data_IF_001387014738
#
_entry.id   IF_001387014738
#
_cell.length_a   1.000
_cell.length_b   1.000
_cell.length_c   1.000
_cell.angle_alpha   90.00
_cell.angle_beta   90.00
_cell.angle_gamma   90.00
#
_symmetry.space_group_name_H-M   'P 1'
#
loop_
_entity.id
_entity.type
_entity.pdbx_description
1 polymer ?
#
# COMPACT_ATOMS: atom_id res chain seq x y z
N UNK A 1 -15.69 -2.84 -11.99
CA UNK A 1 -14.59 -3.67 -12.82
C UNK A 1 -14.00 -3.92 -14.05
N UNK A 2 -14.43 -2.48 -14.69
CA UNK A 2 -13.56 -2.61 -16.12
C UNK A 2 -12.56 -2.00 -16.47
N UNK A 3 -12.19 -0.95 -15.85
CA UNK A 3 -11.03 0.14 -15.66
C UNK A 3 -9.64 -0.61 -15.71
N UNK A 4 -9.37 -2.42 -15.20
CA UNK A 4 -7.97 -3.03 -15.09
C UNK A 4 -7.88 -3.33 -16.48
N UNK A 5 -8.71 -4.00 -17.16
CA UNK A 5 -8.20 -4.61 -18.33
C UNK A 5 -7.90 -3.68 -19.58
N UNK A 6 -8.54 -2.36 -19.21
CA UNK A 6 -7.94 -1.19 -20.26
C UNK A 6 -6.57 -1.22 -20.11
N UNK A 7 -6.70 -0.73 -18.90
CA UNK A 7 -4.87 -0.20 -18.36
C UNK A 7 -3.82 -1.45 -19.01
N UNK A 8 -4.35 -2.96 -18.80
CA UNK A 8 -3.13 -3.25 -18.77
C UNK A 8 -3.49 -3.76 -20.67
N UNK A 9 -3.91 -3.62 -21.04
CA UNK A 9 -4.40 -3.28 -22.94
C UNK A 9 -3.68 -2.64 -23.18
N UNK A 10 -3.93 -1.19 -22.89
CA UNK A 10 -2.98 -0.26 -23.22
C UNK A 10 -1.31 0.00 -23.18
N UNK A 11 -1.28 -0.41 -21.96
CA UNK A 11 0.16 -0.54 -21.47
C UNK A 11 0.84 -1.66 -22.23
N UNK A 12 0.66 -2.82 -22.96
CA UNK A 12 1.08 -3.73 -23.40
C UNK A 12 0.91 -3.25 -24.99
N UNK A 13 -0.37 -2.60 -24.96
CA UNK A 13 0.00 -2.25 -26.89
C UNK A 13 1.54 -1.37 -26.62
N UNK A 14 1.21 -0.35 -26.12
CA UNK A 14 2.45 0.59 -25.73
C UNK A 14 3.94 -0.56 -25.94
N UNK A 15 4.08 -1.14 -24.90
CA UNK A 15 5.70 -2.26 -24.96
C UNK A 15 5.80 -3.16 -26.17
N UNK A 16 4.41 -3.23 -26.88
CA UNK A 16 4.56 -4.09 -28.02
C UNK A 16 5.18 -2.98 -29.18
N UNK A 17 4.72 -1.77 -29.15
CA UNK A 17 5.49 -0.88 -29.81
C UNK A 17 6.84 -0.65 -30.43
N UNK A 18 7.23 -0.89 -28.57
CA UNK A 18 8.48 -0.78 -28.70
C UNK A 18 9.52 -1.82 -28.93
N UNK A 19 8.93 -3.39 -28.60
CA UNK A 19 9.58 -4.28 -29.17
C UNK A 19 9.13 -4.20 -30.78
N UNK A 20 8.01 -4.30 -31.47
CA UNK A 20 8.10 -3.94 -32.59
C UNK A 20 9.27 -2.99 -33.40
N UNK A 21 9.91 -1.55 -33.04
CA UNK A 21 10.92 -1.17 -33.12
C UNK A 21 12.25 -1.96 -32.95
N UNK A 22 12.76 -3.02 -32.21
CA UNK A 22 13.79 -3.43 -31.55
C UNK A 22 13.57 -4.63 -32.80
N UNK A 23 12.72 -5.58 -32.85
CA UNK A 23 12.44 -6.82 -33.54
C UNK A 23 12.52 -6.87 -34.56
N UNK A 24 11.81 -5.88 -35.27
CA UNK A 24 11.43 -5.90 -37.10
C UNK A 24 12.50 -4.52 -37.08
N UNK A 25 11.88 -3.20 -37.14
CA UNK A 25 12.60 -2.16 -37.28
C UNK A 25 14.60 -2.56 -37.47
N UNK A 26 14.83 -3.27 -36.23
CA UNK A 26 16.25 -3.31 -35.81
C UNK A 26 16.46 -2.20 -35.64
N UNK A 27 16.35 -0.82 -34.92
CA UNK A 27 16.65 -0.14 -34.30
C UNK A 27 16.95 -0.04 -32.80
N UNK A 28 17.99 -0.07 -32.18
CA UNK A 28 18.20 0.06 -30.70
C UNK A 28 17.76 1.46 -30.25
N UNK A 29 16.72 2.03 -30.19
CA UNK A 29 16.37 3.47 -29.28
C UNK A 29 15.02 3.09 -28.52
N UNK A 30 15.72 3.00 -27.28
CA UNK A 30 14.71 2.89 -26.26
C UNK A 30 13.63 4.16 -25.90
N UNK A 31 13.01 4.51 -26.88
CA UNK A 31 12.21 5.98 -26.52
C UNK A 31 11.22 6.16 -27.70
N UNK A 32 10.12 6.86 -28.01
CA UNK A 32 9.21 7.19 -28.37
C UNK A 32 9.21 8.09 -30.00
N UNK A 33 10.50 7.89 -30.07
CA UNK A 33 10.54 8.46 -31.56
C UNK A 33 10.11 7.92 -32.92
N UNK A 34 10.79 8.40 -34.26
CA UNK A 34 9.82 8.55 -35.51
C UNK A 34 9.23 6.94 -35.78
N UNK A 35 10.48 5.79 -35.30
CA UNK A 35 9.67 4.34 -35.61
C UNK A 35 8.55 4.05 -34.68
N UNK A 36 8.89 4.37 -33.57
CA UNK A 36 7.69 3.58 -32.25
C UNK A 36 6.75 4.76 -32.65
N UNK A 37 6.92 5.75 -32.91
CA UNK A 37 5.14 6.22 -33.43
C UNK A 37 4.62 6.10 -34.78
N UNK A 38 5.09 5.47 -35.98
CA UNK A 38 4.99 4.13 -36.94
C UNK A 38 4.19 3.32 -36.51
N UNK A 39 4.80 2.43 -35.30
CA UNK A 39 3.82 1.21 -35.11
C UNK A 39 3.10 1.44 -34.20
N UNK A 40 2.87 2.70 -33.24
CA UNK A 40 1.77 3.54 -32.64
C UNK A 40 0.39 3.80 -33.65
N UNK A 41 0.53 4.44 -34.81
CA UNK A 41 -0.27 4.69 -35.59
C UNK A 41 -0.56 3.62 -36.51
N UNK A 42 0.37 2.88 -36.63
CA UNK A 42 -0.73 1.58 -37.35
C UNK A 42 -1.50 0.91 -36.48
N UNK A 43 -1.39 0.61 -35.09
CA UNK A 43 -1.46 -0.27 -34.15
C UNK A 43 -3.36 0.08 -34.24
N UNK A 44 -2.89 1.82 -33.98
CA UNK A 44 -4.35 2.73 -33.42
C UNK A 44 -5.01 2.38 -35.42
N UNK A 45 -4.73 2.62 -36.29
CA UNK A 45 -5.44 2.16 -37.32
C UNK A 45 -6.03 0.87 -37.69
N UNK A 46 -5.03 -0.57 -37.13
CA UNK A 46 -5.62 -2.13 -37.29
C UNK A 46 -6.79 -2.38 -36.02
N UNK A 47 -6.69 -1.16 -34.89
CA UNK A 47 -7.58 -1.23 -33.58
C UNK A 47 -8.23 0.14 -33.31
N UNK A 48 -8.88 0.35 -34.56
CA UNK A 48 -9.86 1.63 -34.24
C UNK A 48 -10.63 1.97 -33.50
N UNK A 49 -11.14 0.46 -32.65
CA UNK A 49 -11.97 1.08 -31.83
C UNK A 49 -11.30 0.99 -30.17
N UNK A 50 -10.01 1.24 -30.11
CA UNK A 50 -9.33 1.50 -28.77
C UNK A 50 -8.73 3.12 -29.06
N UNK A 51 -8.58 3.34 -27.48
CA UNK A 51 -8.14 4.65 -27.39
C UNK A 51 -7.14 4.92 -27.78
N UNK A 52 -6.33 5.91 -28.32
CA UNK A 52 -4.74 6.41 -29.15
C UNK A 52 -3.48 6.05 -28.14
N UNK A 53 -2.85 5.09 -28.10
CA UNK A 53 -1.92 4.70 -28.00
C UNK A 53 -0.93 5.94 -26.86
N UNK A 54 -1.11 6.40 -25.99
CA UNK A 54 -0.43 7.49 -25.53
C UNK A 54 1.47 6.87 -25.27
N UNK A 55 2.19 8.40 -25.09
CA UNK A 55 3.97 8.22 -24.91
C UNK A 55 3.91 8.19 -23.21
N UNK A 56 3.17 8.80 -22.69
CA UNK A 56 2.82 8.50 -20.74
C UNK A 56 1.84 7.86 -20.88
N UNK A 57 1.89 7.44 -19.69
CA UNK A 57 0.80 6.69 -18.96
C UNK A 57 -0.14 7.71 -18.41
N UNK A 58 -1.48 8.35 -18.57
CA UNK A 58 -1.91 9.05 -17.80
C UNK A 58 -3.10 8.29 -16.94
N UNK A 59 -2.68 7.51 -16.48
CA UNK A 59 -3.97 6.65 -15.86
C UNK A 59 -3.99 7.79 -14.26
N UNK A 60 -4.73 7.79 -13.88
CA UNK A 60 -5.32 8.43 -12.72
C UNK A 60 -4.67 7.21 -11.34
N UNK A 61 -3.33 7.17 -10.57
CA UNK A 61 -3.02 6.18 -9.39
C UNK A 61 -3.94 6.35 -8.71
N UNK A 62 -4.36 6.13 -7.91
CA UNK A 62 -4.67 5.77 -6.50
C UNK A 62 -3.29 5.39 -5.44
N UNK A 63 -3.31 6.17 -5.17
CA UNK A 63 -2.16 5.82 -3.83
C UNK A 63 -3.02 6.02 -2.55
N UNK A 64 -2.93 5.29 -1.68
CA UNK A 64 -3.29 4.98 -0.06
C UNK A 64 -2.69 6.18 1.27
N UNK A 65 -1.25 6.58 0.63
CA UNK A 65 -0.67 7.68 1.33
C UNK A 65 -0.26 8.91 0.77
N UNK A 66 -0.85 9.99 1.34
CA UNK A 66 -0.80 11.43 0.72
C UNK A 66 0.49 11.95 2.05
N UNK A 67 1.41 12.48 1.52
CA UNK A 67 2.07 13.42 2.05
C UNK A 67 1.62 14.52 1.61
N UNK A 68 1.52 15.67 2.90
CA UNK A 68 0.93 17.38 2.01
C UNK A 68 1.98 18.06 2.72
N UNK A 69 1.84 18.80 2.46
CA UNK A 69 2.93 19.73 2.92
C UNK A 69 2.67 20.63 3.77
N UNK A 70 2.84 21.34 5.14
CA UNK A 70 2.05 22.02 5.68
C UNK A 70 2.27 23.57 5.38
N UNK A 71 2.96 23.88 4.67
CA UNK A 71 3.13 25.28 4.46
C UNK A 71 2.62 25.91 3.24
N UNK A 72 2.82 24.99 2.33
CA UNK A 72 2.80 25.26 0.64
C UNK A 72 1.59 24.46 0.14
N UNK A 73 1.20 23.01 0.97
CA UNK A 73 0.25 22.18 0.26
C UNK A 73 0.33 21.33 -0.65
N UNK A 74 2.09 21.38 -1.12
CA UNK A 74 2.53 20.40 -2.15
C UNK A 74 2.02 18.66 -1.66
N UNK A 75 1.19 18.01 -2.41
CA UNK A 75 0.68 17.01 -2.16
C UNK A 75 1.90 15.49 -2.78
N UNK A 76 2.47 14.86 -2.51
CA UNK A 76 3.26 14.10 -2.50
C UNK A 76 2.20 12.36 -2.26
N UNK A 77 1.95 11.32 -3.32
CA UNK A 77 1.48 10.14 -3.74
C UNK A 77 2.04 9.16 -3.23
N UNK A 78 1.87 8.32 -2.80
CA UNK A 78 2.82 6.86 -2.44
C UNK A 78 2.02 5.36 -2.10
N UNK A 79 2.52 4.76 -2.27
CA UNK A 79 1.39 3.41 -2.60
C UNK A 79 1.88 2.95 -1.22
N UNK A 80 3.06 3.17 -0.54
CA UNK A 80 3.80 2.41 0.84
C UNK A 80 3.92 3.69 1.92
N UNK A 81 4.19 3.29 2.99
CA UNK A 81 4.68 4.68 4.22
C UNK A 81 6.34 4.54 3.83
N UNK A 82 6.98 4.99 2.39
CA UNK A 82 8.08 5.23 1.95
C UNK A 82 8.70 6.08 2.22
N UNK A 83 7.90 7.55 2.71
CA UNK A 83 8.52 8.58 2.33
C UNK A 83 8.78 9.05 4.01
N UNK A 84 10.22 9.80 4.27
CA UNK A 84 10.81 9.81 5.85
C UNK A 84 10.24 11.14 5.77
N UNK A 85 9.61 11.22 6.65
CA UNK A 85 8.71 13.32 6.91
C UNK A 85 10.38 13.64 8.22
N UNK A 86 10.77 12.84 8.65
CA UNK A 86 11.48 13.47 9.36
C UNK A 86 12.93 13.93 8.14
N UNK A 87 13.16 13.15 7.35
CA UNK A 87 14.61 13.39 6.68
C UNK A 87 14.45 14.14 5.35
N UNK A 88 12.94 14.40 5.01
CA UNK A 88 12.34 15.04 3.56
C UNK A 88 11.70 16.18 4.07
N UNK A 89 11.88 17.01 3.00
CA UNK A 89 11.51 18.48 3.53
C UNK A 89 10.81 18.79 2.40
N UNK A 90 9.77 19.77 1.89
CA UNK A 90 9.13 20.33 1.03
C UNK A 90 10.49 21.14 -0.49
N UNK A 91 10.45 20.71 -1.64
CA UNK A 91 11.89 21.55 -2.33
C UNK A 91 11.26 22.72 -2.91
N UNK A 92 9.44 23.16 -2.47
CA UNK A 92 9.10 24.35 -2.46
C UNK A 92 9.17 25.70 -1.82
N UNK A 93 8.81 24.92 -0.16
CA UNK A 93 8.93 26.36 1.07
C UNK A 93 9.55 25.72 1.91
N UNK A 94 10.57 24.96 1.38
CA UNK A 94 11.12 24.12 2.87
C UNK A 94 10.69 23.46 4.22
N UNK A 95 9.12 23.44 4.17
CA UNK A 95 8.54 23.02 4.69
C UNK A 95 8.64 21.33 4.96
N UNK A 96 7.50 21.04 6.40
CA UNK A 96 7.46 19.29 6.61
C UNK A 96 5.96 18.87 5.84
N UNK A 97 6.42 17.92 5.86
CA UNK A 97 5.06 17.30 5.42
C UNK A 97 4.06 15.97 6.22
N UNK A 98 2.98 16.25 6.26
CA UNK A 98 2.52 14.91 7.10
C UNK A 98 1.73 14.21 6.20
N UNK A 99 1.57 13.21 6.66
CA UNK A 99 1.14 11.68 6.21
C UNK A 99 -0.86 11.83 6.95
N UNK A 100 -1.26 11.71 5.33
CA UNK A 100 -2.69 11.67 5.34
C UNK A 100 -3.12 10.29 4.75
N UNK A 101 -4.30 9.62 5.01
CA UNK A 101 -4.76 8.60 3.80
C UNK A 101 -5.64 8.80 3.16
N UNK A 102 -5.48 8.66 2.35
CA UNK A 102 -6.49 8.62 0.96
C UNK A 102 -7.79 8.76 1.39
N UNK A 103 -8.49 8.00 2.33
CA UNK A 103 -9.48 7.60 2.81
C UNK A 103 -10.34 8.71 3.67
N UNK A 104 -9.42 10.20 3.99
CA UNK A 104 -9.48 11.27 4.89
C UNK A 104 -9.50 10.86 6.67
N UNK A 105 -9.00 9.50 6.93
CA UNK A 105 -9.12 9.55 8.27
C UNK A 105 -7.68 9.44 8.40
N UNK A 106 -7.81 10.17 10.05
CA UNK A 106 -6.10 10.55 10.36
C UNK A 106 -5.77 9.33 10.35
N UNK A 107 -4.34 9.43 10.07
CA UNK A 107 -3.66 7.73 10.79
C UNK A 107 -3.06 8.01 12.24
N UNK A 108 -3.75 7.50 12.86
CA UNK A 108 -3.60 7.65 14.47
C UNK A 108 -1.86 7.01 14.40
N UNK A 109 -0.79 7.50 14.75
CA UNK A 109 0.56 7.54 14.97
C UNK A 109 0.65 6.63 16.28
N UNK A 110 -0.34 6.52 17.21
CA UNK A 110 -0.62 5.50 17.92
C UNK A 110 -0.67 4.26 17.97
N UNK A 111 0.44 3.18 17.17
CA UNK A 111 -0.02 1.87 17.76
C UNK A 111 -0.35 1.19 18.98
N UNK A 112 -1.84 1.17 19.62
CA UNK A 112 -2.34 1.10 20.22
C UNK A 112 -2.19 -0.48 20.36
N UNK A 113 -1.53 -1.17 21.18
CA UNK A 113 -1.37 -2.56 21.25
C UNK A 113 -2.22 -3.13 21.31
N UNK A 114 -2.63 -4.15 20.09
CA UNK A 114 -3.93 -4.88 20.20
C UNK A 114 -3.97 -6.04 22.08
N UNK A 115 -5.20 -6.37 22.00
CA UNK A 115 -5.58 -5.99 23.66
C UNK A 115 -4.67 -7.87 24.10
N UNK A 116 -4.33 -8.51 22.88
CA UNK A 116 -3.04 -9.49 23.66
C UNK A 116 -1.47 -9.07 23.63
N UNK A 117 -1.18 -8.05 23.19
CA UNK A 117 0.02 -7.63 23.61
C UNK A 117 0.36 -6.33 24.64
N UNK A 118 -0.97 -6.16 24.66
CA UNK A 118 -0.81 -5.56 26.17
C UNK A 118 -1.42 -6.55 27.39
N UNK A 119 -1.97 -7.84 27.11
CA UNK A 119 -1.90 -8.90 28.13
C UNK A 119 -0.53 -9.42 28.26
N UNK A 120 0.59 -10.07 26.90
CA UNK A 120 1.50 -10.18 27.23
C UNK A 120 2.85 -9.01 27.74
N UNK A 121 2.66 -7.99 28.13
CA UNK A 121 3.67 -6.92 28.56
C UNK A 121 3.04 -7.17 30.03
N UNK A 122 1.67 -7.41 30.60
CA UNK A 122 1.80 -7.63 31.64
C UNK A 122 1.82 -8.80 32.62
N UNK A 123 1.99 -9.90 31.76
CA UNK A 123 2.19 -11.24 31.99
C UNK A 123 3.46 -11.89 31.98
N UNK A 124 4.38 -11.36 30.83
CA UNK A 124 5.16 -12.21 30.43
C UNK A 124 5.90 -12.34 31.51
N UNK A 125 6.44 -11.41 32.54
CA UNK A 125 7.47 -11.62 33.53
C UNK A 125 7.08 -12.57 34.95
N UNK A 126 5.55 -12.63 34.70
CA UNK A 126 4.88 -13.96 35.74
C UNK A 126 5.48 -15.37 35.16
N UNK A 127 5.30 -15.30 33.75
CA UNK A 127 5.33 -16.63 33.23
C UNK A 127 6.93 -17.23 32.92
N UNK A 128 7.82 -16.32 32.81
CA UNK A 128 8.87 -16.26 32.55
C UNK A 128 9.78 -16.73 33.50
N UNK A 129 9.60 -18.21 33.75
CA UNK A 129 10.88 -19.13 34.98
C UNK A 129 12.23 -19.20 34.33
N UNK A 130 13.33 -19.17 35.44
CA UNK A 130 14.40 -19.50 34.83
C UNK A 130 14.87 -20.28 34.14
N UNK A 131 15.53 -20.33 32.52
CA UNK A 131 15.46 -21.43 32.11
C UNK A 131 14.57 -21.70 31.01
N UNK A 132 13.67 -20.52 30.78
CA UNK A 132 12.41 -20.95 30.02
C UNK A 132 13.08 -20.06 28.37
N UNK A 133 12.50 -21.07 27.60
CA UNK A 133 12.48 -20.37 26.03
C UNK A 133 11.24 -19.41 26.08
N UNK A 134 11.46 -18.06 25.45
CA UNK A 134 11.07 -17.43 24.94
C UNK A 134 9.43 -17.98 24.19
N UNK A 135 9.74 -18.80 23.44
CA UNK A 135 8.91 -19.62 22.31
C UNK A 135 7.87 -20.52 23.17
N UNK A 136 8.31 -20.53 24.21
CA UNK A 136 7.10 -21.78 25.77
C UNK A 136 6.49 -20.98 26.21
N UNK A 137 7.06 -19.50 27.01
CA UNK A 137 6.41 -18.36 27.50
C UNK A 137 5.39 -18.09 26.55
N UNK A 138 5.67 -17.88 25.30
CA UNK A 138 4.86 -17.23 24.28
C UNK A 138 3.39 -18.32 24.39
N UNK A 139 3.68 -19.43 24.22
CA UNK A 139 2.84 -20.55 24.24
C UNK A 139 1.49 -20.31 25.22
N UNK A 140 2.50 -20.29 26.51
CA UNK A 140 1.48 -20.01 27.94
C UNK A 140 0.52 -18.91 27.37
N UNK A 141 1.14 -17.73 27.33
CA UNK A 141 0.49 -16.66 27.19
C UNK A 141 -0.72 -16.77 26.49
N UNK A 142 -0.72 -17.48 25.41
CA UNK A 142 -1.54 -17.22 23.95
C UNK A 142 -2.72 -18.78 24.57
N UNK A 143 -2.38 -20.15 25.21
CA UNK A 143 -3.22 -20.22 25.82
C UNK A 143 -4.33 -19.48 27.12
N UNK A 144 -3.39 -18.60 28.01
CA UNK A 144 -4.14 -18.50 29.17
C UNK A 144 -5.09 -16.92 28.64
N UNK A 145 -4.45 -15.59 27.07
CA UNK A 145 -5.59 -15.29 26.68
C UNK A 145 -6.52 -15.59 26.04
N UNK A 146 -6.51 -16.72 25.87
CA UNK A 146 -8.01 -18.01 25.10
C UNK A 146 -8.60 -18.40 26.26
N UNK A 147 -8.16 -18.54 27.83
CA UNK A 147 -9.29 -18.96 28.82
C UNK A 147 -9.82 -17.48 29.25
N UNK A 148 -8.78 -16.23 29.49
CA UNK A 148 -9.51 -15.45 29.88
C UNK A 148 -10.74 -14.51 29.11
N UNK A 149 -10.41 -15.08 27.69
CA UNK A 149 -11.70 -14.40 26.98
C UNK A 149 -12.90 -15.28 27.09
N UNK A 150 -12.58 -16.82 27.00
CA UNK A 150 -13.57 -17.77 27.90
C UNK A 150 -14.64 -17.27 29.21
N UNK A 151 -13.61 -17.40 30.03
CA UNK A 151 -14.50 -16.94 31.47
C UNK A 151 -14.71 -15.84 31.37
N UNK A 152 -14.49 -14.61 30.62
CA UNK A 152 -14.60 -13.10 30.81
C UNK A 152 -16.40 -13.37 29.29
N UNK A 153 -16.57 -13.85 28.74
CA UNK A 153 -17.84 -14.41 28.06
C UNK A 153 -18.79 -15.25 28.91
N UNK A 154 -18.38 -16.16 29.56
CA UNK A 154 -19.42 -16.62 30.51
C UNK A 154 -20.09 -16.26 31.71
N UNK A 155 -18.98 -15.43 32.07
CA UNK A 155 -18.93 -14.23 33.34
C UNK A 155 -20.67 -13.02 32.70
N UNK A 156 -20.50 -12.60 31.36
CA UNK A 156 -21.19 -12.31 31.49
C UNK A 156 -22.73 -12.46 30.72
N UNK A 157 -22.71 -13.91 30.79
CA UNK A 157 -23.65 -14.69 30.19
C UNK A 157 -24.47 -14.71 31.28
N UNK A 158 -23.77 -15.37 32.87
CA UNK A 158 -24.70 -15.50 33.99
C UNK A 158 -24.87 -14.08 34.37
N UNK A 159 -24.16 -13.20 34.25
CA UNK A 159 -24.54 -12.00 34.98
C UNK A 159 -25.87 -11.19 34.56
N UNK A 160 -26.36 -11.52 33.29
CA UNK A 160 -27.45 -11.17 32.44
C UNK A 160 -28.33 -12.24 32.32
N UNK A 161 -28.00 -13.28 32.51
CA UNK A 161 -29.11 -14.58 33.24
C UNK A 161 -30.03 -14.16 34.64
N UNK A 162 -29.51 -13.69 35.13
CA UNK A 162 -29.80 -13.36 36.86
C UNK A 162 -30.58 -12.21 37.48
N UNK A 163 -30.85 -11.46 36.25
CA UNK A 163 -31.81 -10.28 35.59
C UNK A 163 -33.23 -10.66 35.18
#
# INVERSE_FOLDING_TARGET
MIFFLERVRDTLLHELCHAAVWVIDRVDVGGHGAAWKRWAIHCMSVFSSLPPIERCHNYKIDTKFLYICNGCGQTLKRHTKSFDTDRKICAICRGRFELQRSDGKAISTVKRANRFAEFVKENYGKEKKAGMKHADVMKILSYKFKQQAKMNTEMVEEENAAD
#
